data_IF_953677639289
#
_entry.id   IF_953677639289
#
_cell.length_a   1.000
_cell.length_b   1.000
_cell.length_c   1.000
_cell.angle_alpha   90.00
_cell.angle_beta   90.00
_cell.angle_gamma   90.00
#
_symmetry.space_group_name_H-M   'P 1'
#
loop_
_entity.id
_entity.type
_entity.pdbx_description
1 polymer ?
#
# COMPACT_ATOMS: atom_id res chain seq x y z
N UNK A 1 -38.05 31.97 -43.50
CA UNK A 1 -37.37 31.07 -42.27
C UNK A 1 -36.22 30.46 -42.37
N UNK A 2 -34.82 30.76 -42.13
CA UNK A 2 -34.61 31.93 -41.29
C UNK A 2 -33.27 31.37 -41.67
N UNK A 3 -32.29 32.87 -42.30
CA UNK A 3 -30.80 32.76 -42.06
C UNK A 3 -30.54 33.37 -41.17
N UNK A 4 -30.01 32.34 -40.01
CA UNK A 4 -29.20 32.08 -38.86
C UNK A 4 -27.73 32.72 -39.63
N UNK A 5 -27.61 34.22 -39.76
CA UNK A 5 -26.25 34.93 -40.33
C UNK A 5 -25.54 34.35 -38.84
N UNK A 6 -24.02 33.84 -39.34
CA UNK A 6 -23.00 34.23 -38.29
C UNK A 6 -22.61 35.18 -37.79
N UNK A 7 -22.41 34.87 -36.56
CA UNK A 7 -22.11 36.29 -35.86
C UNK A 7 -20.72 37.14 -36.22
N UNK A 8 -20.66 38.11 -36.69
CA UNK A 8 -19.67 38.85 -37.12
C UNK A 8 -18.32 38.68 -36.17
N UNK A 9 -18.16 38.41 -35.15
CA UNK A 9 -16.84 38.28 -34.03
C UNK A 9 -16.80 36.51 -34.59
N UNK A 10 -17.28 35.77 -34.93
CA UNK A 10 -16.76 34.42 -35.50
C UNK A 10 -15.89 34.54 -36.77
N UNK A 11 -16.26 35.40 -37.62
CA UNK A 11 -15.45 35.41 -38.88
C UNK A 11 -14.47 36.42 -38.42
N UNK A 12 -14.35 37.13 -37.66
CA UNK A 12 -13.13 38.06 -36.90
C UNK A 12 -12.08 36.81 -36.17
N UNK A 13 -12.45 36.39 -35.20
CA UNK A 13 -11.68 34.40 -35.14
C UNK A 13 -10.83 34.24 -36.32
N UNK A 14 -11.99 33.64 -37.49
CA UNK A 14 -11.52 32.74 -38.13
C UNK A 14 -10.21 33.27 -39.08
N UNK A 15 -10.65 34.98 -39.44
CA UNK A 15 -9.38 35.26 -39.86
C UNK A 15 -8.46 36.16 -39.55
N UNK A 16 -8.43 36.24 -37.82
CA UNK A 16 -7.23 35.76 -36.89
C UNK A 16 -5.95 34.88 -37.41
N UNK A 17 -6.78 33.11 -37.42
CA UNK A 17 -5.72 32.60 -37.60
C UNK A 17 -5.49 31.96 -39.10
N UNK A 18 -5.93 32.69 -39.75
CA UNK A 18 -5.35 32.42 -41.15
C UNK A 18 -3.67 33.08 -41.37
N UNK A 19 -3.24 33.77 -40.49
CA UNK A 19 -1.90 34.61 -40.46
C UNK A 19 -0.81 34.28 -39.05
N UNK A 20 -1.26 33.25 -38.55
CA UNK A 20 -0.65 32.55 -37.71
C UNK A 20 0.93 31.84 -38.46
N UNK A 21 2.35 32.46 -38.20
CA UNK A 21 3.45 31.79 -39.07
C UNK A 21 3.71 30.46 -38.51
N UNK A 22 4.24 29.83 -39.25
CA UNK A 22 4.23 28.31 -38.87
C UNK A 22 5.49 27.62 -37.63
N UNK A 23 5.89 29.10 -36.91
CA UNK A 23 6.77 28.87 -35.88
C UNK A 23 5.53 28.94 -34.51
N UNK A 24 4.36 29.75 -34.87
CA UNK A 24 3.49 29.92 -33.98
C UNK A 24 2.30 28.22 -33.74
N UNK A 25 2.23 27.89 -34.81
CA UNK A 25 1.75 26.27 -35.00
C UNK A 25 2.85 25.57 -33.95
N UNK A 26 3.93 25.71 -34.25
CA UNK A 26 4.66 24.68 -33.75
C UNK A 26 4.85 24.52 -31.86
N UNK A 27 4.88 26.22 -31.54
CA UNK A 27 5.28 26.48 -30.11
C UNK A 27 3.40 25.93 -29.58
N UNK A 28 2.47 26.33 -30.61
CA UNK A 28 1.08 25.43 -29.70
C UNK A 28 1.41 24.07 -29.93
N UNK A 29 1.82 23.25 -30.95
CA UNK A 29 2.23 21.82 -30.66
C UNK A 29 2.98 21.52 -29.42
N UNK A 30 4.07 22.12 -29.15
CA UNK A 30 4.83 22.11 -27.86
C UNK A 30 4.00 22.00 -26.65
N UNK A 31 3.58 23.18 -26.46
CA UNK A 31 2.48 23.68 -25.71
C UNK A 31 0.79 22.36 -25.22
N UNK A 32 1.09 21.93 -26.48
CA UNK A 32 -0.42 20.83 -26.53
C UNK A 32 -0.04 19.70 -26.01
N UNK A 33 1.96 19.51 -26.59
CA UNK A 33 2.24 18.38 -26.03
C UNK A 33 3.00 18.63 -24.67
N UNK A 34 3.31 19.49 -24.45
CA UNK A 34 3.72 19.86 -22.79
C UNK A 34 2.30 19.53 -21.95
N UNK A 35 0.97 20.31 -22.24
CA UNK A 35 0.00 19.83 -21.81
C UNK A 35 -0.53 18.32 -21.50
N UNK A 36 -0.22 18.01 -23.00
CA UNK A 36 -0.13 16.60 -23.27
C UNK A 36 0.35 15.24 -22.14
N UNK A 37 1.94 15.88 -21.99
CA UNK A 37 2.60 15.27 -21.21
C UNK A 37 2.46 15.56 -20.05
N UNK A 38 1.93 16.85 -19.72
CA UNK A 38 1.35 17.38 -18.29
C UNK A 38 0.32 16.10 -17.71
N UNK A 39 -0.36 16.01 -18.59
CA UNK A 39 -1.67 15.28 -18.32
C UNK A 39 -1.06 13.72 -18.73
N UNK A 40 -0.65 13.05 -19.21
CA UNK A 40 0.15 11.54 -18.85
C UNK A 40 1.17 12.00 -18.31
N UNK A 41 1.86 12.44 -17.73
CA UNK A 41 2.14 12.78 -16.41
C UNK A 41 1.74 12.57 -15.24
N UNK A 42 0.51 13.23 -15.50
CA UNK A 42 -0.51 13.88 -14.71
C UNK A 42 -1.27 12.14 -14.58
N UNK A 43 -1.96 11.65 -15.43
CA UNK A 43 -1.89 10.15 -15.80
C UNK A 43 -0.77 9.10 -15.11
N UNK A 44 0.36 9.55 -14.68
CA UNK A 44 1.13 8.13 -14.66
C UNK A 44 2.33 9.05 -12.96
N UNK A 45 1.37 8.72 -11.75
CA UNK A 45 2.13 8.65 -10.74
C UNK A 45 1.23 10.02 -10.01
N UNK A 46 0.27 9.62 -9.51
CA UNK A 46 0.07 10.23 -8.25
C UNK A 46 1.28 10.27 -7.49
N UNK A 47 2.00 11.29 -7.00
CA UNK A 47 2.80 11.08 -5.95
C UNK A 47 2.22 11.52 -4.58
N UNK A 48 1.13 10.62 -4.30
CA UNK A 48 0.62 10.61 -3.13
C UNK A 48 1.25 9.77 -2.07
N UNK A 49 3.07 10.67 -1.87
CA UNK A 49 3.77 9.87 -0.78
C UNK A 49 3.39 10.07 0.71
N UNK A 50 2.39 9.56 1.43
CA UNK A 50 2.14 9.20 2.54
C UNK A 50 1.72 7.99 3.04
N UNK A 51 0.51 7.48 1.92
CA UNK A 51 -0.29 5.80 2.45
C UNK A 51 0.01 5.33 1.40
N UNK A 52 0.74 4.00 1.52
CA UNK A 52 0.70 2.78 0.28
C UNK A 52 -0.91 2.35 -0.09
N UNK A 53 -0.78 2.87 -1.06
CA UNK A 53 -2.79 2.28 -1.56
C UNK A 53 -2.65 0.91 -1.76
N UNK A 54 -3.64 0.13 -1.37
CA UNK A 54 -3.66 -1.30 -2.59
C UNK A 54 -3.30 -0.91 -3.84
N UNK A 55 -3.37 0.07 -4.41
CA UNK A 55 -3.47 -0.15 -5.96
C UNK A 55 -1.98 0.01 -5.94
N UNK A 56 -1.20 0.85 -5.38
CA UNK A 56 0.20 0.92 -5.58
C UNK A 56 0.60 -0.63 -5.21
N UNK A 57 0.23 -1.23 -4.20
CA UNK A 57 0.31 -3.06 -3.39
C UNK A 57 0.11 -3.67 -4.44
N UNK A 58 -0.49 -3.62 -5.42
CA UNK A 58 -0.58 -4.45 -6.68
C UNK A 58 0.79 -4.05 -7.48
N UNK A 59 0.96 -2.90 -7.79
CA UNK A 59 2.34 -2.84 -8.63
C UNK A 59 3.40 -3.09 -8.12
N UNK A 60 3.42 -2.65 -6.58
CA UNK A 60 4.45 -3.73 -6.21
C UNK A 60 5.10 -5.04 -6.40
N UNK A 61 3.74 -5.80 -5.97
CA UNK A 61 3.59 -7.33 -6.12
C UNK A 61 3.78 -8.09 -7.57
N UNK A 62 3.29 -7.08 -8.60
CA UNK A 62 3.25 -7.47 -10.12
C UNK A 62 5.00 -7.09 -10.37
N UNK A 63 5.49 -5.62 -9.89
CA UNK A 63 6.88 -5.08 -10.54
C UNK A 63 7.79 -6.67 -9.48
N UNK A 64 7.29 -6.66 -8.62
CA UNK A 64 8.48 -7.59 -8.20
C UNK A 64 9.50 -8.52 -8.74
N UNK A 65 10.69 -9.03 -8.80
CA UNK A 65 11.95 -9.57 -9.09
C UNK A 65 11.42 -11.18 -8.83
N UNK A 66 11.22 -11.77 -9.78
CA UNK A 66 11.11 -13.79 -9.79
C UNK A 66 12.32 -13.73 -9.62
N UNK A 67 12.05 -14.57 -8.18
CA UNK A 67 13.22 -15.09 -7.26
C UNK A 67 13.45 -14.32 -6.05
N UNK A 68 13.05 -13.44 -5.68
CA UNK A 68 13.42 -12.66 -4.31
C UNK A 68 12.22 -13.15 -3.41
N UNK A 69 13.76 -13.59 -2.85
CA UNK A 69 12.98 -14.52 -1.33
C UNK A 69 12.00 -13.81 -0.72
N UNK A 70 12.02 -12.23 -0.68
CA UNK A 70 11.52 -11.38 0.64
C UNK A 70 10.70 -10.08 -0.27
N UNK A 71 9.74 -9.93 -0.02
CA UNK A 71 9.56 -8.86 -0.12
C UNK A 71 9.30 -7.62 1.21
N UNK A 72 10.15 -6.40 1.32
CA UNK A 72 10.42 -6.06 2.12
C UNK A 72 9.98 -4.22 1.84
N UNK A 73 9.10 -3.78 2.83
CA UNK A 73 8.59 -2.63 3.19
C UNK A 73 9.05 -1.74 4.70
N UNK A 74 9.91 -1.66 4.92
CA UNK A 74 10.41 -0.83 6.03
C UNK A 74 10.03 0.23 6.83
N UNK A 75 9.31 0.82 5.87
CA UNK A 75 8.99 2.20 5.86
C UNK A 75 7.56 2.78 5.72
N UNK A 76 7.27 1.45 5.61
CA UNK A 76 5.06 1.59 5.39
C UNK A 76 5.17 1.72 6.98
N UNK A 77 4.25 2.47 7.76
CA UNK A 77 4.05 2.83 8.82
C UNK A 77 2.60 2.34 8.96
N UNK A 78 1.57 2.63 8.48
CA UNK A 78 -0.21 2.43 8.30
C UNK A 78 -0.44 1.52 6.76
N UNK A 79 -1.71 0.61 6.74
CA UNK A 79 -1.98 0.19 5.73
C UNK A 79 -3.47 -0.08 6.21
N UNK A 80 -4.31 -0.42 5.22
CA UNK A 80 -5.81 -0.65 5.46
C UNK A 80 -6.04 -1.91 4.87
N UNK A 81 -7.10 -2.69 5.56
CA UNK A 81 -7.39 -4.27 5.06
C UNK A 81 -7.30 -4.65 3.39
N UNK A 82 -7.52 -3.29 3.08
CA UNK A 82 -7.48 -3.32 1.50
C UNK A 82 -6.24 -3.72 0.49
N UNK A 83 -4.99 -2.64 1.71
CA UNK A 83 -4.23 -2.69 0.79
C UNK A 83 -3.33 -4.13 1.44
N UNK A 84 -3.23 -4.41 2.38
CA UNK A 84 -2.93 -5.59 3.44
C UNK A 84 -2.97 -6.65 2.24
N UNK A 85 -4.39 -6.62 1.61
CA UNK A 85 -4.80 -8.18 1.09
C UNK A 85 -4.09 -8.32 0.11
N UNK A 86 -3.19 -7.14 -0.67
CA UNK A 86 -2.88 -6.82 -2.20
C UNK A 86 -1.18 -7.77 -1.76
N UNK A 87 -1.02 -7.09 -0.49
CA UNK A 87 0.49 -7.17 -0.24
C UNK A 87 0.67 -8.93 0.24
N UNK A 88 -0.77 -9.59 0.66
CA UNK A 88 -0.74 -10.75 0.44
C UNK A 88 -0.40 -11.42 -0.49
N UNK A 89 -0.82 -11.41 -1.82
CA UNK A 89 -0.22 -11.94 -2.76
C UNK A 89 1.04 -11.86 -3.04
N UNK A 90 1.97 -11.25 -2.42
CA UNK A 90 3.24 -11.91 -2.84
C UNK A 90 3.55 -13.00 -3.21
N UNK A 91 4.58 -13.07 -3.92
CA UNK A 91 4.53 -14.67 -4.68
C UNK A 91 6.20 -15.03 -3.71
N UNK A 92 6.84 -13.90 -2.86
CA UNK A 92 7.84 -14.17 -1.92
C UNK A 92 7.59 -14.79 -1.37
N UNK A 93 8.52 -15.33 -0.30
CA UNK A 93 8.62 -16.23 0.55
C UNK A 93 8.43 -15.65 2.00
N UNK A 94 8.94 -14.45 2.01
CA UNK A 94 8.91 -13.41 3.40
C UNK A 94 8.45 -12.31 2.71
N UNK A 95 7.25 -11.73 3.81
CA UNK A 95 6.90 -10.18 3.64
C UNK A 95 7.06 -9.63 5.25
N UNK A 96 7.59 -8.52 5.00
CA UNK A 96 8.48 -7.91 5.53
C UNK A 96 8.03 -6.12 5.86
N UNK A 97 6.74 -6.04 6.89
CA UNK A 97 6.06 -5.16 7.26
C UNK A 97 6.78 -4.50 8.11
N UNK A 98 7.95 -4.18 8.98
CA UNK A 98 8.62 -3.98 10.36
C UNK A 98 8.29 -2.60 10.34
N UNK A 99 7.96 -1.83 9.39
CA UNK A 99 7.51 -0.48 9.54
C UNK A 99 6.22 -0.06 10.67
N UNK A 100 5.22 -0.92 10.70
CA UNK A 100 3.78 -0.79 10.81
C UNK A 100 3.78 -0.49 12.33
N UNK A 101 3.40 0.52 12.46
CA UNK A 101 3.26 0.89 13.95
C UNK A 101 1.80 0.24 15.14
N UNK A 102 0.81 0.13 14.06
CA UNK A 102 -0.97 -0.50 14.57
C UNK A 102 -1.32 -1.49 13.43
N UNK A 103 -1.95 -2.05 13.85
CA UNK A 103 -2.51 -2.97 12.79
C UNK A 103 -4.24 -2.97 13.23
N UNK A 104 -5.53 -2.97 12.75
CA UNK A 104 -6.62 -3.48 13.05
C UNK A 104 -6.73 -4.76 13.10
N UNK A 105 -7.99 -5.86 13.17
CA UNK A 105 -8.45 -6.84 13.13
C UNK A 105 -8.82 -7.38 11.74
N UNK A 106 -8.95 -6.61 10.93
CA UNK A 106 -9.30 -7.08 9.43
C UNK A 106 -8.04 -6.79 8.57
N UNK A 107 -6.88 -5.84 8.78
CA UNK A 107 -6.03 -6.16 8.54
C UNK A 107 -4.94 -6.86 8.71
N UNK A 108 -5.18 -7.38 10.02
CA UNK A 108 -4.38 -8.46 10.96
C UNK A 108 -5.12 -9.92 9.92
N UNK A 109 -6.35 -9.75 9.65
CA UNK A 109 -7.06 -11.02 8.89
C UNK A 109 -6.29 -11.33 7.32
N UNK A 110 -6.60 -10.19 7.10
CA UNK A 110 -5.82 -9.77 5.27
C UNK A 110 -4.23 -10.83 5.48
N UNK A 111 -3.34 -9.84 6.41
CA UNK A 111 -1.84 -10.14 6.85
C UNK A 111 -1.94 -11.90 6.84
N UNK A 112 -2.66 -12.64 7.76
CA UNK A 112 -2.89 -13.76 7.57
C UNK A 112 -2.83 -14.52 6.92
N UNK A 113 -3.76 -14.06 5.64
CA UNK A 113 -3.91 -14.84 4.56
C UNK A 113 -2.42 -14.59 3.32
N UNK A 114 -1.23 -14.39 3.71
CA UNK A 114 -0.49 -14.22 3.17
C UNK A 114 0.11 -16.01 3.00
N UNK A 115 0.68 -16.17 1.57
CA UNK A 115 1.05 -17.83 1.21
C UNK A 115 2.41 -18.50 1.40
N UNK A 116 3.16 -17.24 2.03
CA UNK A 116 4.75 -17.30 1.85
C UNK A 116 4.92 -17.74 3.03
N UNK A 117 6.33 -17.65 3.88
CA UNK A 117 6.62 -18.72 5.05
C UNK A 117 6.82 -17.94 5.82
N UNK A 118 7.68 -16.65 5.94
CA UNK A 118 7.57 -15.54 7.23
C UNK A 118 6.89 -14.71 7.16
N UNK A 119 6.01 -13.54 8.17
CA UNK A 119 5.55 -12.54 8.13
C UNK A 119 6.23 -11.90 9.71
N UNK A 120 6.71 -10.61 9.05
CA UNK A 120 7.56 -10.02 10.07
C UNK A 120 6.75 -8.59 10.58
N UNK A 121 6.88 -8.22 11.50
CA UNK A 121 5.71 -7.08 11.93
C UNK A 121 6.19 -6.41 13.29
N UNK A 122 7.58 -6.34 12.72
CA UNK A 122 8.63 -5.81 14.09
C UNK A 122 8.32 -4.29 14.32
N UNK A 123 7.91 -3.97 13.94
CA UNK A 123 7.12 -2.45 14.17
C UNK A 123 6.16 -2.83 15.02
N UNK A 124 5.29 -3.28 15.61
CA UNK A 124 4.07 -3.38 16.40
C UNK A 124 4.65 -3.75 18.00
N UNK A 125 4.28 -2.61 18.50
CA UNK A 125 5.07 -2.70 19.91
C UNK A 125 3.73 -3.13 21.39
N UNK A 126 2.94 -3.53 20.47
CA UNK A 126 1.79 -3.82 21.24
C UNK A 126 0.36 -4.27 20.08
N UNK A 127 -0.63 -5.17 20.72
CA UNK A 127 -1.81 -5.91 20.14
C UNK A 127 -3.12 -6.25 20.82
N UNK A 128 -3.51 -6.22 20.10
CA UNK A 128 -5.23 -6.47 20.82
C UNK A 128 -5.67 -7.53 20.41
N UNK A 129 -6.07 -8.52 21.82
CA UNK A 129 -6.45 -9.36 21.67
C UNK A 129 -6.76 -10.39 20.35
N UNK A 130 -7.86 -9.15 19.28
CA UNK A 130 -8.26 -9.53 18.24
C UNK A 130 -7.43 -9.65 17.10
N UNK A 131 -6.16 -9.13 17.23
CA UNK A 131 -5.85 -8.36 16.13
C UNK A 131 -4.62 -9.50 15.89
N UNK A 132 -4.41 -10.65 17.77
CA UNK A 132 -3.37 -11.43 18.09
C UNK A 132 -3.74 -12.93 17.49
N UNK A 133 -5.53 -12.49 17.51
CA UNK A 133 -6.37 -14.14 17.03
C UNK A 133 -6.07 -14.18 15.45
N UNK A 134 -6.30 -12.95 14.93
CA UNK A 134 -6.41 -12.82 13.24
C UNK A 134 -4.54 -13.46 13.16
N UNK A 135 -3.53 -13.24 13.38
CA UNK A 135 -2.46 -12.62 13.46
C UNK A 135 -1.90 -14.89 13.73
N UNK A 136 -3.11 -15.15 14.81
CA UNK A 136 -2.40 -16.37 15.42
C UNK A 136 -2.78 -17.57 13.67
N UNK A 137 -4.22 -17.29 13.43
CA UNK A 137 -4.43 -18.10 11.86
C UNK A 137 -3.45 -18.16 10.67
N UNK A 138 -2.27 -17.51 10.47
CA UNK A 138 -1.77 -17.51 9.64
C UNK A 138 -0.80 -18.93 9.41
N UNK A 139 -0.26 -19.50 8.23
CA UNK A 139 -0.20 -20.32 7.66
C UNK A 139 1.21 -20.94 7.33
N UNK A 140 2.13 -19.95 7.51
CA UNK A 140 3.51 -19.62 7.19
C UNK A 140 4.59 -20.72 8.33
N UNK A 141 5.50 -20.50 8.01
CA UNK A 141 6.77 -21.19 9.12
C UNK A 141 6.38 -20.24 10.34
N UNK A 142 6.90 -19.03 9.92
CA UNK A 142 7.42 -17.89 10.92
C UNK A 142 6.28 -16.73 11.30
N UNK A 143 5.85 -16.47 12.53
CA UNK A 143 5.59 -15.32 12.82
C UNK A 143 6.57 -14.22 13.85
N UNK A 144 6.85 -13.44 13.12
CA UNK A 144 7.74 -12.77 13.61
C UNK A 144 7.17 -11.48 14.74
N UNK A 145 7.24 -11.36 15.53
CA UNK A 145 6.68 -10.09 16.49
C UNK A 145 7.75 -9.59 17.42
N UNK A 146 8.81 -9.06 17.16
CA UNK A 146 10.30 -9.18 18.26
C UNK A 146 10.09 -7.55 18.53
N UNK A 147 8.61 -6.61 17.83
CA UNK A 147 8.51 -5.34 18.31
C UNK A 147 7.50 -5.44 19.99
N UNK A 148 7.25 -6.68 20.19
CA UNK A 148 6.15 -6.34 21.36
C UNK A 148 6.85 -6.69 22.51
N UNK A 149 6.65 -5.26 23.57
CA UNK A 149 7.55 -5.35 24.68
C UNK A 149 7.04 -5.71 25.98
N UNK A 150 5.82 -5.95 25.93
CA UNK A 150 4.65 -6.67 26.72
C UNK A 150 3.77 -7.86 26.43
N UNK A 151 3.51 -8.56 27.50
CA UNK A 151 2.35 -9.78 26.77
C UNK A 151 1.32 -9.99 28.29
N UNK A 152 0.28 -10.15 27.97
CA UNK A 152 -0.82 -10.48 28.94
C UNK A 152 -0.66 -11.74 28.86
N UNK A 153 -1.88 -12.66 29.79
CA UNK A 153 -2.21 -13.78 29.36
C UNK A 153 -2.77 -14.28 28.75
N UNK A 154 -3.92 -13.34 27.96
CA UNK A 154 -5.42 -13.64 27.20
C UNK A 154 -4.18 -13.45 25.85
N UNK A 155 -3.02 -12.45 25.91
CA UNK A 155 -2.54 -12.32 24.24
C UNK A 155 -1.88 -13.74 24.41
N UNK A 156 -1.46 -14.16 25.72
CA UNK A 156 -0.45 -15.23 25.26
C UNK A 156 -1.15 -16.42 24.70
N UNK A 157 -1.94 -17.00 25.20
CA UNK A 157 -2.85 -17.90 24.87
C UNK A 157 -3.72 -17.46 23.33
N UNK A 158 -4.01 -16.44 22.82
CA UNK A 158 -4.37 -16.08 21.45
C UNK A 158 -3.10 -16.44 20.40
N UNK A 159 -1.96 -16.15 20.79
CA UNK A 159 -0.98 -16.21 19.71
C UNK A 159 -0.15 -17.60 19.75
N UNK A 160 -0.14 -18.34 20.76
CA UNK A 160 -0.58 -19.70 21.68
C UNK A 160 -0.96 -20.54 20.29
N UNK A 161 -1.86 -19.97 19.93
CA UNK A 161 -3.09 -20.98 18.51
C UNK A 161 -2.07 -20.84 17.24
N UNK A 162 -1.10 -20.02 17.35
CA UNK A 162 0.03 -20.08 16.05
C UNK A 162 0.28 -21.48 15.51
N UNK A 163 0.19 -22.41 14.82
CA UNK A 163 0.55 -23.14 14.31
C UNK A 163 1.87 -23.97 13.55
N UNK A 164 2.50 -22.72 13.24
CA UNK A 164 3.69 -22.51 12.59
C UNK A 164 4.76 -22.84 13.32
N UNK A 165 5.98 -22.96 12.88
CA UNK A 165 7.58 -23.62 13.39
C UNK A 165 8.10 -22.90 14.56
N UNK A 166 8.02 -21.66 14.42
CA UNK A 166 8.15 -20.49 15.17
C UNK A 166 7.72 -19.29 15.10
N UNK A 167 7.36 -18.83 16.17
CA UNK A 167 7.05 -17.72 16.93
C UNK A 167 8.30 -16.41 17.67
N UNK A 168 8.38 -15.96 17.02
CA UNK A 168 9.58 -14.92 17.45
C UNK A 168 8.66 -13.45 18.41
N UNK A 169 9.33 -13.58 19.69
CA UNK A 169 8.91 -12.65 20.53
C UNK A 169 9.96 -11.79 21.38
N UNK A 170 11.08 -11.89 20.48
CA UNK A 170 12.58 -11.61 21.54
C UNK A 170 12.41 -9.83 22.30
N UNK A 171 11.55 -9.19 21.85
CA UNK A 171 11.31 -7.69 22.17
C UNK A 171 11.12 -8.11 23.70
N UNK A 172 10.31 -8.79 24.12
CA UNK A 172 9.63 -9.16 25.47
C UNK A 172 10.46 -8.87 26.41
N UNK A 173 10.12 -7.41 27.02
CA UNK A 173 10.57 -7.25 28.59
C UNK A 173 10.33 -7.10 29.50
N UNK A 174 8.45 -7.17 29.56
CA UNK A 174 8.04 -7.28 30.52
C UNK A 174 6.96 -8.64 30.04
N UNK A 175 6.45 -9.36 31.32
CA UNK A 175 5.40 -10.26 31.32
C UNK A 175 4.10 -9.81 32.25
N UNK A 176 3.08 -9.02 31.97
CA UNK A 176 2.26 -8.92 33.03
C UNK A 176 1.37 -9.96 33.16
N UNK A 177 1.02 -10.30 34.42
CA UNK A 177 0.42 -11.99 34.73
C UNK A 177 -0.67 -10.93 35.35
N UNK A 178 -1.23 -9.69 35.77
CA UNK A 178 -2.02 -8.97 36.31
C UNK A 178 -3.76 -9.42 34.99
N UNK A 179 -4.44 -10.17 36.28
CA UNK A 179 -5.93 -10.36 35.93
C UNK A 179 -6.57 -11.70 35.03
N UNK A 180 -6.14 -12.70 36.28
CA UNK A 180 -7.50 -13.60 36.16
C UNK A 180 -7.28 -14.65 37.52
N UNK A 181 -7.96 -13.91 38.58
CA UNK A 181 -8.20 -15.01 39.39
C UNK A 181 -9.96 -14.78 39.35
#
# INVERSE_FOLDING_TARGET
MEHRSVPAQTIWILEKVKGVSTQMKRIQMIVIAWIACWTFVVSGQEYELEVLTAARAVRLVAESEEGAENLILPNVSSIDAKTAKELAQAPQSGLLLDGLSSIDEGTAHELAGFSGFVLTLNGLTSVSPGVARELSTFKGRALVLNGLSTINRDLAADLAEFKGQALFLDGLTQVNTEVAG
#
